data_IF_477455007521
#
_entry.id   IF_477455007521
#
_cell.length_a   1.000
_cell.length_b   1.000
_cell.length_c   1.000
_cell.angle_alpha   90.00
_cell.angle_beta   90.00
_cell.angle_gamma   90.00
#
_symmetry.space_group_name_H-M   'P 1'
#
loop_
_entity.id
_entity.type
_entity.pdbx_description
1 polymer ?
#
# COMPACT_ATOMS: atom_id res chain seq x y z
N UNK A 1 1.08 -37.72 -4.90
CA UNK A 1 2.27 -36.65 -5.85
C UNK A 1 2.62 -35.78 -4.68
N UNK A 2 2.00 -36.15 -3.45
CA UNK A 2 3.03 -34.86 -2.27
C UNK A 2 4.39 -34.77 -1.72
N UNK A 3 5.13 -36.55 -2.05
CA UNK A 3 6.50 -36.28 -1.77
C UNK A 3 7.44 -35.37 -1.79
N UNK A 4 7.52 -34.68 -2.79
CA UNK A 4 8.64 -33.59 -3.66
C UNK A 4 8.75 -32.65 -2.80
N UNK A 5 7.50 -32.22 -2.22
CA UNK A 5 7.50 -30.93 -1.44
C UNK A 5 8.23 -30.82 -0.28
N UNK A 6 8.61 -31.39 0.52
CA UNK A 6 8.82 -31.82 1.97
C UNK A 6 10.65 -31.72 1.78
N UNK A 7 11.25 -32.69 1.01
CA UNK A 7 12.57 -32.91 0.83
C UNK A 7 13.45 -32.32 0.08
N UNK A 8 12.45 -30.95 -0.69
CA UNK A 8 13.55 -30.27 -0.86
C UNK A 8 13.51 -28.88 -0.10
N UNK A 9 12.29 -28.53 -0.01
CA UNK A 9 12.04 -27.51 0.99
C UNK A 9 13.60 -27.83 2.58
N UNK A 10 13.64 -28.61 3.02
CA UNK A 10 14.13 -29.20 4.77
C UNK A 10 16.26 -29.84 4.08
N UNK A 11 15.96 -30.00 2.59
CA UNK A 11 17.87 -30.19 2.32
C UNK A 11 17.91 -28.98 2.02
N UNK A 12 17.56 -27.83 1.40
CA UNK A 12 18.32 -26.15 0.93
C UNK A 12 18.30 -25.49 2.27
N UNK A 13 17.29 -25.47 3.30
CA UNK A 13 17.65 -24.57 4.65
C UNK A 13 18.55 -25.45 5.20
N UNK A 14 18.88 -26.35 5.73
CA UNK A 14 19.99 -27.51 6.35
C UNK A 14 21.44 -26.60 5.92
N UNK A 15 21.50 -26.45 4.51
CA UNK A 15 22.81 -25.89 4.39
C UNK A 15 23.59 -23.93 4.58
N UNK A 16 22.68 -23.36 4.60
CA UNK A 16 22.32 -22.22 4.73
C UNK A 16 21.73 -21.28 6.31
N UNK A 17 20.71 -22.19 7.17
CA UNK A 17 20.22 -21.88 8.36
C UNK A 17 20.86 -22.96 9.32
N UNK A 18 22.14 -23.83 9.71
CA UNK A 18 22.16 -24.86 10.91
C UNK A 18 21.44 -24.50 11.82
N UNK A 19 21.05 -23.53 12.30
CA UNK A 19 20.05 -23.42 13.39
C UNK A 19 18.45 -23.28 13.27
N UNK A 20 18.23 -23.18 11.95
CA UNK A 20 16.93 -23.84 11.78
C UNK A 20 15.90 -24.97 12.14
N UNK A 21 15.27 -25.07 12.77
CA UNK A 21 14.39 -26.40 13.34
C UNK A 21 12.86 -25.90 12.51
N UNK A 22 12.40 -27.26 12.32
CA UNK A 22 11.14 -27.59 11.43
C UNK A 22 10.05 -28.73 12.00
N UNK A 23 8.71 -27.78 12.52
CA UNK A 23 7.82 -28.41 13.19
C UNK A 23 6.67 -28.13 12.24
N UNK A 24 6.16 -29.29 11.80
CA UNK A 24 4.74 -29.89 10.91
C UNK A 24 3.88 -29.23 12.18
N UNK A 25 3.64 -27.86 12.06
CA UNK A 25 2.18 -27.56 13.01
C UNK A 25 1.24 -28.58 11.99
N UNK A 26 0.20 -29.14 13.24
CA UNK A 26 -1.10 -29.75 12.67
C UNK A 26 -2.06 -29.15 13.79
N UNK A 27 -2.70 -27.58 13.28
CA UNK A 27 -3.86 -27.02 14.31
C UNK A 27 -4.61 -28.33 14.25
N UNK A 28 -5.77 -27.67 15.15
CA UNK A 28 -6.59 -28.58 15.53
C UNK A 28 -7.57 -28.96 14.36
N UNK A 29 -7.86 -30.03 13.68
CA UNK A 29 -8.60 -30.46 12.11
C UNK A 29 -7.85 -30.56 11.27
N UNK A 30 -6.88 -29.89 11.22
CA UNK A 30 -6.06 -29.81 10.41
C UNK A 30 -5.13 -30.92 9.25
N UNK A 31 -5.14 -30.93 7.93
CA UNK A 31 -4.85 -32.53 7.56
C UNK A 31 -3.08 -31.82 7.27
N UNK A 32 -2.29 -32.77 7.73
CA UNK A 32 -0.84 -32.71 7.73
C UNK A 32 -0.24 -32.01 7.05
N UNK A 33 0.62 -31.50 6.70
CA UNK A 33 1.37 -30.42 6.05
C UNK A 33 1.01 -29.63 5.33
N UNK A 34 -0.64 -29.33 5.75
CA UNK A 34 -1.22 -27.45 5.50
C UNK A 34 -0.78 -26.65 6.09
N UNK A 35 0.09 -26.96 7.27
CA UNK A 35 0.71 -25.90 7.73
C UNK A 35 2.18 -26.18 7.89
N UNK A 36 3.08 -25.66 7.67
CA UNK A 36 4.94 -25.64 8.31
C UNK A 36 4.96 -24.57 8.95
N UNK A 37 5.96 -24.84 10.13
CA UNK A 37 6.39 -23.59 11.31
C UNK A 37 7.93 -24.18 10.92
N UNK A 38 8.51 -22.90 10.37
CA UNK A 38 9.86 -23.17 10.36
C UNK A 38 10.49 -22.01 11.52
N UNK A 39 11.08 -22.43 12.63
CA UNK A 39 11.69 -21.56 13.48
C UNK A 39 13.33 -21.41 13.82
N UNK A 40 13.20 -19.75 14.04
CA UNK A 40 14.93 -19.49 14.16
C UNK A 40 14.85 -18.93 15.78
N UNK A 41 16.53 -18.34 15.37
CA UNK A 41 16.61 -18.06 17.02
C UNK A 41 15.87 -17.02 17.91
N UNK A 42 15.15 -16.27 17.06
CA UNK A 42 14.56 -15.13 17.75
C UNK A 42 13.35 -14.67 16.53
N UNK A 43 12.72 -15.52 15.56
CA UNK A 43 11.49 -15.55 14.45
C UNK A 43 11.24 -16.48 14.62
N UNK A 44 10.00 -16.73 13.84
CA UNK A 44 9.64 -18.08 12.97
C UNK A 44 8.59 -17.98 11.70
N UNK A 45 8.88 -18.85 10.36
CA UNK A 45 7.75 -18.22 9.47
C UNK A 45 6.82 -19.26 9.52
N UNK A 46 5.40 -19.38 9.29
CA UNK A 46 4.29 -19.86 9.33
C UNK A 46 4.20 -19.88 7.86
N UNK A 47 4.17 -21.51 7.16
CA UNK A 47 4.31 -21.46 5.64
C UNK A 47 2.80 -22.18 5.16
N UNK A 48 1.73 -21.18 4.96
CA UNK A 48 0.52 -21.79 4.97
C UNK A 48 0.30 -22.76 3.30
N UNK A 49 0.42 -23.64 3.22
CA UNK A 49 0.49 -24.32 1.92
C UNK A 49 -0.72 -24.31 1.20
N UNK A 50 -1.98 -24.77 1.97
CA UNK A 50 -3.53 -24.79 1.62
C UNK A 50 -4.68 -23.87 2.25
N UNK A 51 -5.75 -23.76 2.10
CA UNK A 51 -6.79 -22.99 2.31
C UNK A 51 -7.52 -23.92 4.07
N UNK A 52 -6.74 -24.30 4.44
CA UNK A 52 -7.54 -25.57 5.26
C UNK A 52 -6.78 -25.24 6.79
N UNK A 53 -6.14 -23.77 6.80
CA UNK A 53 -5.97 -23.23 7.95
C UNK A 53 -5.61 -21.84 8.11
N UNK A 54 -6.96 -20.92 8.12
CA UNK A 54 -6.57 -19.25 8.02
C UNK A 54 -5.65 -18.77 8.56
N UNK A 55 -4.78 -17.89 7.77
CA UNK A 55 -3.28 -17.47 8.31
C UNK A 55 -3.48 -16.45 9.48
N UNK A 56 -2.98 -16.27 10.44
CA UNK A 56 -2.94 -15.48 11.43
C UNK A 56 -1.55 -14.29 11.41
N UNK A 57 -1.95 -13.09 11.05
CA UNK A 57 -1.59 -12.14 10.81
C UNK A 57 -0.26 -11.73 11.88
N UNK A 58 -1.02 -11.45 13.26
CA UNK A 58 -0.59 -10.42 14.17
C UNK A 58 0.49 -11.29 14.92
N UNK A 59 0.60 -13.01 14.67
CA UNK A 59 0.80 -13.48 15.67
C UNK A 59 2.36 -13.56 16.31
N UNK A 60 3.01 -13.14 17.61
CA UNK A 60 4.01 -12.41 17.75
C UNK A 60 5.11 -13.11 17.50
N UNK A 61 6.28 -12.97 16.84
CA UNK A 61 7.37 -13.76 16.33
C UNK A 61 7.22 -14.65 14.93
N UNK A 62 5.90 -15.02 14.72
CA UNK A 62 5.91 -15.98 13.35
C UNK A 62 5.30 -15.03 12.13
N UNK A 63 6.36 -14.71 10.95
CA UNK A 63 5.62 -14.08 9.93
C UNK A 63 4.97 -15.12 8.95
N UNK A 64 3.47 -15.07 8.82
CA UNK A 64 2.82 -15.59 7.71
C UNK A 64 3.56 -16.20 6.45
N UNK A 65 3.55 -16.82 5.69
CA UNK A 65 4.04 -17.66 4.04
C UNK A 65 3.07 -17.87 3.39
N UNK A 66 2.10 -17.66 2.53
CA UNK A 66 1.36 -17.64 1.48
C UNK A 66 1.45 -18.99 0.50
N UNK A 67 1.56 -19.79 0.58
CA UNK A 67 1.11 -20.63 -0.60
C UNK A 67 -0.19 -20.03 -2.01
N UNK A 68 0.27 -20.69 -2.97
CA UNK A 68 -0.60 -20.27 -4.12
C UNK A 68 -1.49 -20.07 -4.44
N UNK A 69 -1.89 -21.17 -3.05
CA UNK A 69 -3.95 -21.33 -3.06
C UNK A 69 -4.41 -20.63 -2.09
N UNK A 70 -4.11 -20.06 -0.96
CA UNK A 70 -3.89 -19.12 -0.35
C UNK A 70 -4.67 -18.00 -0.71
N UNK A 71 -5.87 -17.19 -0.77
CA UNK A 71 -6.50 -15.92 -0.76
C UNK A 71 -5.93 -14.58 0.17
N UNK A 72 -5.53 -13.69 -0.15
CA UNK A 72 -5.35 -12.33 0.31
C UNK A 72 -6.30 -11.52 -0.39
N UNK A 73 -7.12 -10.63 1.01
CA UNK A 73 -7.99 -9.80 1.18
C UNK A 73 -7.14 -8.50 0.85
N UNK A 74 -7.87 -7.77 0.41
CA UNK A 74 -7.24 -5.89 -0.38
C UNK A 74 -6.97 -5.24 1.00
N UNK A 75 -8.15 -5.71 2.52
CA UNK A 75 -7.58 -4.75 3.48
C UNK A 75 -6.26 -5.49 4.55
N UNK A 76 -6.19 -6.17 4.27
CA UNK A 76 -4.68 -6.75 4.96
C UNK A 76 -3.49 -6.54 3.81
N UNK A 77 -4.06 -6.60 2.63
CA UNK A 77 -2.27 -6.34 1.92
C UNK A 77 -2.29 -4.35 1.98
N UNK A 78 -3.38 -3.32 2.36
CA UNK A 78 -3.38 -1.98 2.92
C UNK A 78 -2.67 -2.00 4.21
N UNK A 79 -3.06 -3.08 5.41
CA UNK A 79 -2.57 -2.60 6.82
C UNK A 79 -1.30 -3.06 6.54
N UNK A 80 -0.87 -4.35 5.98
CA UNK A 80 0.72 -5.03 6.47
C UNK A 80 1.33 -4.44 5.32
N UNK A 81 0.70 -3.70 3.91
CA UNK A 81 1.72 -3.33 3.22
C UNK A 81 2.26 -4.09 2.42
N UNK A 82 2.46 -5.36 2.36
CA UNK A 82 2.39 -6.96 1.96
C UNK A 82 2.52 -8.12 2.76
N UNK A 83 2.81 -8.88 1.68
CA UNK A 83 2.51 -10.71 2.71
C UNK A 83 3.72 -11.14 1.65
N UNK A 84 4.29 -11.99 2.37
CA UNK A 84 4.92 -13.28 1.27
C UNK A 84 4.54 -14.22 0.61
N UNK A 85 4.50 -14.46 -0.47
CA UNK A 85 4.04 -15.86 -0.78
C UNK A 85 5.01 -17.02 -1.13
N UNK A 86 5.03 -18.45 -1.05
CA UNK A 86 5.57 -19.21 -1.46
C UNK A 86 4.63 -19.92 -2.73
N UNK A 87 5.98 -20.18 -4.09
CA UNK A 87 5.78 -21.46 -4.94
C UNK A 87 6.68 -22.24 -5.35
N UNK A 88 6.67 -23.25 -5.83
CA UNK A 88 7.66 -24.16 -6.73
C UNK A 88 7.74 -24.24 -7.83
N UNK A 89 8.67 -24.17 -8.41
CA UNK A 89 8.30 -23.71 -9.73
C UNK A 89 9.31 -25.66 -9.91
N UNK A 90 8.95 -25.85 -11.12
CA UNK A 90 9.16 -27.29 -12.08
C UNK A 90 10.48 -26.61 -13.12
N UNK A 91 11.58 -26.94 -12.78
CA UNK A 91 12.53 -26.65 -13.88
C UNK A 91 13.46 -28.21 -14.14
N UNK A 92 12.88 -29.07 -15.20
CA UNK A 92 13.09 -30.05 -15.34
C UNK A 92 12.75 -31.34 -13.96
N UNK A 93 13.36 -31.59 -13.89
CA UNK A 93 13.50 -32.35 -12.49
C UNK A 93 13.75 -31.77 -11.14
N UNK A 94 14.12 -30.84 -11.13
CA UNK A 94 14.56 -29.75 -10.24
C UNK A 94 13.33 -29.07 -9.73
N UNK A 95 12.90 -29.11 -8.22
CA UNK A 95 12.09 -28.16 -7.40
C UNK A 95 12.84 -27.09 -6.96
N UNK A 96 12.33 -25.40 -7.32
CA UNK A 96 12.67 -24.42 -7.50
C UNK A 96 12.08 -23.90 -6.33
N UNK A 97 12.39 -23.40 -5.02
CA UNK A 97 11.18 -22.91 -4.05
C UNK A 97 11.53 -21.06 -4.86
N UNK A 98 10.49 -20.63 -4.70
CA UNK A 98 10.46 -19.16 -5.07
C UNK A 98 9.43 -18.25 -3.64
N UNK A 99 10.63 -17.49 -3.39
CA UNK A 99 9.32 -16.43 -2.10
C UNK A 99 9.07 -15.31 -3.32
N UNK A 100 7.76 -14.76 -2.68
CA UNK A 100 6.96 -13.85 -3.41
C UNK A 100 6.62 -12.75 -2.35
N UNK A 101 6.47 -11.57 -2.71
CA UNK A 101 6.13 -10.28 -1.89
C UNK A 101 5.11 -9.72 -3.03
N UNK A 102 3.97 -9.81 -2.54
CA UNK A 102 2.17 -9.25 -3.08
C UNK A 102 2.06 -8.13 -2.28
N UNK A 103 1.52 -7.39 -2.46
CA UNK A 103 2.04 -5.84 -2.11
C UNK A 103 0.30 -4.97 -3.01
N UNK A 104 0.07 -4.64 -2.19
CA UNK A 104 -1.73 -3.68 -2.90
C UNK A 104 -1.15 -2.93 -4.17
N UNK A 105 -2.32 -3.25 -5.20
CA UNK A 105 -2.07 -2.65 -6.06
C UNK A 105 -0.78 -3.07 -7.43
N UNK A 106 0.11 -3.62 -7.03
CA UNK A 106 1.19 -4.46 -7.45
C UNK A 106 1.09 -5.85 -7.91
N UNK A 107 1.82 -6.05 -9.02
CA UNK A 107 1.84 -7.32 -9.14
C UNK A 107 3.08 -7.73 -8.75
N UNK A 108 2.81 -9.22 -8.21
CA UNK A 108 3.26 -10.31 -6.92
C UNK A 108 4.73 -10.48 -7.54
N UNK A 109 6.00 -10.05 -7.02
CA UNK A 109 7.25 -10.23 -7.69
C UNK A 109 8.05 -11.27 -6.46
N UNK A 110 8.81 -12.65 -7.67
CA UNK A 110 8.96 -13.42 -7.53
C UNK A 110 10.66 -13.53 -7.61
N UNK A 111 11.19 -13.77 -6.25
CA UNK A 111 12.24 -13.97 -6.10
C UNK A 111 13.03 -15.18 -6.26
N UNK A 112 14.54 -15.80 -6.26
CA UNK A 112 15.10 -17.12 -5.64
C UNK A 112 15.03 -16.60 -4.33
N UNK A 113 15.40 -17.90 -3.69
CA UNK A 113 15.98 -17.94 -2.62
C UNK A 113 17.31 -17.30 -2.06
N UNK A 114 17.82 -17.49 -3.15
CA UNK A 114 19.51 -16.51 -3.06
C UNK A 114 19.43 -15.04 -2.51
N UNK A 115 18.36 -14.35 -3.25
CA UNK A 115 18.10 -12.98 -2.92
C UNK A 115 17.11 -12.65 -1.59
N UNK A 116 16.70 -13.77 -1.21
CA UNK A 116 16.31 -13.30 -0.07
C UNK A 116 17.16 -13.26 1.41
N UNK A 117 17.13 -12.79 2.71
CA UNK A 117 17.65 -12.53 3.89
C UNK A 117 16.51 -12.86 4.79
N UNK A 118 16.75 -13.16 6.36
CA UNK A 118 16.53 -13.44 7.41
C UNK A 118 16.89 -12.12 7.99
N UNK A 119 15.81 -11.09 8.59
CA UNK A 119 16.85 -9.92 9.34
C UNK A 119 15.98 -10.14 10.61
N UNK A 120 15.96 -9.79 11.62
CA UNK A 120 15.66 -8.99 12.99
C UNK A 120 14.21 -8.86 12.72
N UNK A 121 13.68 -8.85 11.42
CA UNK A 121 12.25 -7.93 10.97
C UNK A 121 11.46 -9.13 10.31
N UNK A 122 11.97 -10.74 10.20
CA UNK A 122 11.77 -11.82 9.70
C UNK A 122 12.32 -11.84 8.25
N UNK A 123 11.67 -12.17 7.22
CA UNK A 123 12.23 -12.50 5.89
C UNK A 123 12.00 -11.29 4.88
N UNK A 124 12.94 -10.84 4.92
CA UNK A 124 13.52 -9.51 3.77
C UNK A 124 14.00 -10.42 2.23
N UNK A 125 12.79 -9.69 1.22
CA UNK A 125 12.69 -9.56 -0.22
C UNK A 125 13.44 -8.13 -0.62
N UNK A 126 14.03 -8.57 -2.14
CA UNK A 126 14.40 -6.93 -2.65
C UNK A 126 13.02 -6.42 -2.59
N UNK A 127 11.92 -6.47 -2.77
CA UNK A 127 10.49 -5.90 -2.85
C UNK A 127 10.34 -5.64 -1.39
N UNK A 128 10.45 -6.17 -0.19
CA UNK A 128 10.52 -5.92 1.15
C UNK A 128 11.43 -4.45 1.45
N UNK A 129 12.54 -5.27 0.91
CA UNK A 129 13.33 -3.65 1.57
C UNK A 129 12.81 -2.33 1.14
N UNK A 130 12.74 -2.55 -0.16
CA UNK A 130 12.25 -1.19 -1.20
C UNK A 130 11.00 -0.89 -0.58
N UNK A 131 9.96 -1.52 0.09
CA UNK A 131 8.64 -1.08 0.65
C UNK A 131 8.87 -0.18 1.77
N UNK A 132 9.58 -1.19 2.52
CA UNK A 132 10.30 -1.23 4.29
C UNK A 132 10.97 0.48 4.17
N UNK A 133 11.73 0.73 3.06
CA UNK A 133 12.53 1.79 2.95
C UNK A 133 11.90 2.84 2.33
N UNK A 134 10.84 2.73 1.31
CA UNK A 134 9.67 4.21 1.21
C UNK A 134 9.16 4.55 2.42
N UNK A 135 8.99 3.77 3.44
CA UNK A 135 7.94 4.23 4.68
C UNK A 135 8.36 4.25 5.40
N UNK A 136 9.81 4.06 5.97
CA UNK A 136 10.77 4.09 6.86
C UNK A 136 11.39 5.52 6.85
N UNK A 137 11.15 5.85 5.49
CA UNK A 137 12.08 7.15 4.98
C UNK A 137 11.72 8.13 5.47
N UNK A 138 12.22 9.23 6.28
CA UNK A 138 11.68 10.29 7.24
C UNK A 138 11.29 11.37 5.76
N UNK A 139 9.86 11.82 5.56
CA UNK A 139 9.97 13.26 4.61
C UNK A 139 10.81 14.14 4.96
N UNK A 140 11.14 14.89 3.92
CA UNK A 140 12.13 15.98 4.47
C UNK A 140 11.85 17.29 5.32
N UNK A 141 12.22 17.54 5.93
CA UNK A 141 12.01 18.60 6.85
C UNK A 141 11.15 19.53 6.60
N UNK A 142 10.08 19.96 7.08
CA UNK A 142 9.63 21.39 7.25
C UNK A 142 10.33 22.49 7.50
N UNK A 143 10.01 23.45 6.32
CA UNK A 143 10.86 25.15 7.01
C UNK A 143 9.55 25.69 7.64
N UNK A 144 10.31 27.02 8.03
CA UNK A 144 9.05 27.11 9.40
C UNK A 144 7.94 28.07 9.22
N UNK A 145 6.92 27.29 9.92
CA UNK A 145 5.84 28.26 10.41
C UNK A 145 5.93 29.91 10.13
N UNK A 146 5.38 30.43 9.17
CA UNK A 146 5.55 31.83 9.19
C UNK A 146 4.08 32.23 9.92
N UNK A 147 4.13 33.05 10.71
CA UNK A 147 2.85 33.29 11.69
C UNK A 147 1.35 33.03 11.16
N UNK A 148 0.96 32.67 12.56
CA UNK A 148 -1.07 32.26 11.83
C UNK A 148 -1.99 33.27 11.08
N UNK A 149 -2.17 33.27 10.16
CA UNK A 149 -3.29 34.11 9.56
C UNK A 149 -4.93 32.85 9.88
N UNK A 150 -5.96 33.24 9.85
CA UNK A 150 -7.01 32.51 10.15
C UNK A 150 -7.58 32.13 9.18
N UNK A 151 -8.54 30.68 9.37
CA UNK A 151 -8.72 29.51 8.69
C UNK A 151 -7.43 28.92 7.99
N UNK A 152 -7.51 27.70 8.10
CA UNK A 152 -6.18 27.10 7.62
C UNK A 152 -6.60 27.26 5.64
N UNK A 153 -4.99 27.87 5.40
CA UNK A 153 -5.31 28.09 3.81
C UNK A 153 -5.33 26.67 3.10
N UNK A 154 -6.55 26.55 2.29
CA UNK A 154 -6.75 25.65 1.42
C UNK A 154 -5.41 25.13 0.98
N UNK A 155 -4.78 26.40 0.21
CA UNK A 155 -3.96 26.39 -0.70
C UNK A 155 -2.86 25.22 0.00
N UNK A 156 -2.38 25.52 1.42
CA UNK A 156 -0.89 24.81 1.80
C UNK A 156 -2.14 23.61 3.02
N UNK A 157 -3.16 23.23 2.70
CA UNK A 157 -3.81 21.69 2.45
C UNK A 157 -3.65 21.17 1.46
N UNK A 158 -4.19 22.08 0.33
CA UNK A 158 -3.78 20.81 -0.70
C UNK A 158 -2.05 20.48 -1.54
N UNK A 159 -1.19 21.37 -0.87
CA UNK A 159 0.24 21.17 -0.98
C UNK A 159 0.54 20.43 -0.34
N UNK A 160 0.07 20.39 0.56
CA UNK A 160 0.38 19.05 1.73
C UNK A 160 -0.10 17.65 0.96
N UNK A 161 -1.34 17.89 0.47
CA UNK A 161 -1.94 16.53 0.08
C UNK A 161 -1.37 15.84 -1.30
N UNK A 162 -0.96 16.95 -2.40
CA UNK A 162 -0.22 16.95 -2.88
C UNK A 162 1.09 16.09 -3.16
N UNK A 163 1.97 16.68 -1.72
CA UNK A 163 3.33 16.13 -1.37
C UNK A 163 3.07 14.61 -1.43
N UNK A 164 2.16 14.64 -0.09
CA UNK A 164 2.04 12.91 -0.05
C UNK A 164 1.92 12.25 -0.92
N UNK A 165 1.21 12.71 -2.06
CA UNK A 165 0.74 12.11 -3.02
C UNK A 165 1.88 11.50 -4.20
N UNK A 166 2.94 12.86 -4.47
CA UNK A 166 4.44 12.79 -4.99
C UNK A 166 5.16 11.48 -4.54
N UNK A 167 4.81 11.34 -2.67
CA UNK A 167 5.98 10.85 -2.42
C UNK A 167 5.40 9.33 -2.73
N UNK A 168 3.82 9.18 -2.92
CA UNK A 168 3.22 7.68 -2.79
C UNK A 168 3.65 7.50 -4.26
N UNK A 169 3.66 7.72 -4.58
CA UNK A 169 3.39 7.92 -6.73
C UNK A 169 5.17 7.25 -6.75
N UNK A 170 5.95 7.27 -6.30
CA UNK A 170 7.53 6.96 -6.01
C UNK A 170 8.03 5.74 -5.77
N UNK A 171 6.18 5.16 -5.16
CA UNK A 171 6.21 3.69 -4.39
C UNK A 171 5.16 2.98 -5.54
N UNK A 172 5.79 3.07 -6.99
CA UNK A 172 4.86 2.60 -7.74
C UNK A 172 3.67 1.89 -8.24
N UNK A 173 2.28 3.08 -7.43
CA UNK A 173 1.29 2.99 -7.05
C UNK A 173 0.79 3.88 -8.43
N UNK A 174 0.49 3.41 -9.26
CA UNK A 174 -0.50 3.91 -10.38
C UNK A 174 -1.32 4.47 -9.99
N UNK A 175 -1.61 5.69 -8.92
CA UNK A 175 -2.63 6.51 -8.79
C UNK A 175 -3.07 7.79 -9.01
N UNK A 176 -3.79 8.10 -9.96
CA UNK A 176 -4.06 9.49 -11.06
C UNK A 176 -5.20 10.24 -9.56
N UNK A 177 -4.04 10.79 -8.78
CA UNK A 177 -4.64 12.01 -8.13
C UNK A 177 -4.34 13.68 -7.86
N UNK A 178 -5.42 14.20 -8.16
CA UNK A 178 -5.50 15.94 -8.40
C UNK A 178 -6.21 16.79 -7.14
N UNK A 179 -6.16 17.64 -6.36
CA UNK A 179 -6.84 18.96 -6.14
C UNK A 179 -7.77 19.36 -7.03
N UNK A 180 -9.00 19.88 -6.48
CA UNK A 180 -9.51 20.89 -6.90
C UNK A 180 -9.94 21.82 -5.76
N UNK A 181 -9.60 22.95 -6.33
CA UNK A 181 -9.83 24.11 -5.13
C UNK A 181 -10.70 25.49 -5.92
N UNK A 182 -12.18 25.10 -5.35
CA UNK A 182 -12.93 26.29 -6.16
C UNK A 182 -12.64 26.79 -5.19
N UNK A 183 -13.59 28.28 -5.64
CA UNK A 183 -13.49 29.68 -5.10
C UNK A 183 -15.36 29.74 -4.42
N UNK A 184 -16.00 30.73 -3.51
CA UNK A 184 -17.05 30.18 -3.68
C UNK A 184 -17.59 29.52 -4.48
N UNK A 185 -18.53 29.10 -4.00
CA UNK A 185 -19.43 27.73 -5.06
C UNK A 185 -20.69 27.86 -4.24
N UNK A 186 -21.72 28.30 -5.64
CA UNK A 186 -23.39 28.99 -5.01
C UNK A 186 -24.18 27.86 -4.60
N UNK A 187 -24.28 27.59 -3.24
CA UNK A 187 -24.46 26.62 -2.43
C UNK A 187 -25.13 27.07 -1.11
N UNK A 188 -25.99 26.29 -0.56
CA UNK A 188 -27.41 27.14 0.46
C UNK A 188 -26.13 27.94 1.65
N UNK A 189 -25.29 27.36 1.60
CA UNK A 189 -24.04 27.92 2.65
C UNK A 189 -24.16 29.60 2.59
N UNK A 190 -23.85 29.35 1.15
CA UNK A 190 -23.22 30.97 0.89
C UNK A 190 -24.46 31.60 1.53
N UNK A 191 -26.01 31.52 0.98
CA UNK A 191 -26.71 31.85 1.91
C UNK A 191 -27.44 32.48 3.36
N UNK A 192 -26.63 31.47 3.54
CA UNK A 192 -26.40 31.72 5.48
C UNK A 192 -26.80 33.12 5.99
N UNK A 193 -27.88 32.85 6.76
CA UNK A 193 -27.92 34.72 7.30
C UNK A 193 -26.90 34.86 8.58
N UNK A 194 -26.31 33.84 9.16
CA UNK A 194 -25.28 34.05 9.78
C UNK A 194 -23.52 34.58 9.17
N UNK A 195 -23.65 34.32 7.48
CA UNK A 195 -22.48 35.26 6.72
C UNK A 195 -22.91 36.83 6.64
N UNK A 196 -23.93 37.33 7.00
CA UNK A 196 -24.55 38.75 6.99
C UNK A 196 -23.06 39.62 6.75
N UNK A 197 -22.50 39.47 8.02
CA UNK A 197 -21.50 40.38 8.26
C UNK A 197 -20.00 40.57 7.35
N UNK A 198 -20.12 39.21 6.15
CA UNK A 198 -19.11 38.48 5.64
C UNK A 198 -19.44 38.29 4.30
N UNK A 199 -20.00 39.72 3.44
CA UNK A 199 -20.96 38.61 2.22
C UNK A 199 -19.53 38.49 1.60
N UNK A 200 -19.99 37.14 0.55
CA UNK A 200 -18.61 36.70 -0.58
C UNK A 200 -18.78 37.75 -1.82
N UNK A 201 -17.42 38.42 -2.23
CA UNK A 201 -17.63 39.08 -3.27
C UNK A 201 -17.49 38.21 -4.54
N UNK A 202 -18.00 38.78 -5.46
CA UNK A 202 -18.51 37.91 -6.65
C UNK A 202 -17.11 38.43 -7.60
N UNK A 203 -16.85 37.21 -8.01
CA UNK A 203 -15.53 37.01 -8.96
C UNK A 203 -15.74 37.67 -10.01
N UNK A 204 -14.73 38.18 -10.70
CA UNK A 204 -14.67 38.65 -12.33
C UNK A 204 -15.40 38.56 -13.40
N UNK A 205 -15.79 36.92 -13.56
CA UNK A 205 -16.65 36.27 -14.30
C UNK A 205 -18.17 36.76 -13.55
N UNK A 206 -18.40 37.64 -12.67
CA UNK A 206 -19.37 37.91 -12.42
C UNK A 206 -20.79 36.92 -11.75
N UNK A 207 -19.99 35.82 -11.97
CA UNK A 207 -21.34 34.82 -11.20
C UNK A 207 -20.20 33.81 -9.74
N UNK A 208 -20.25 33.40 -9.02
CA UNK A 208 -20.23 32.12 -8.34
C UNK A 208 -19.97 30.75 -9.44
N UNK A 209 -19.13 30.31 -8.73
CA UNK A 209 -19.04 28.78 -9.17
C UNK A 209 -19.98 27.67 -8.82
N UNK A 210 -20.75 27.36 -10.23
CA UNK A 210 -21.73 26.57 -9.41
C UNK A 210 -21.49 24.85 -9.10
N UNK A 211 -22.07 23.94 -8.10
CA UNK A 211 -21.53 22.46 -7.82
C UNK A 211 -21.39 21.73 -8.79
N UNK A 212 -22.46 21.71 -10.05
CA UNK A 212 -22.10 21.52 -11.22
C UNK A 212 -21.10 21.51 -11.94
N UNK A 213 -20.65 22.59 -12.33
CA UNK A 213 -19.03 23.36 -12.86
C UNK A 213 -17.94 22.10 -12.00
N UNK A 214 -18.28 22.29 -10.24
CA UNK A 214 -16.83 21.55 -10.29
C UNK A 214 -17.29 19.74 -9.79
N UNK A 215 -18.33 19.50 -9.93
CA UNK A 215 -18.49 17.90 -10.70
C UNK A 215 -18.43 17.69 -11.86
N UNK A 216 -18.36 18.32 -13.35
CA UNK A 216 -17.80 18.25 -14.27
C UNK A 216 -16.61 18.48 -14.27
N UNK A 217 -15.78 18.85 -13.44
CA UNK A 217 -14.01 19.05 -13.40
C UNK A 217 -14.04 17.56 -12.99
N UNK A 218 -14.55 17.55 -11.50
CA UNK A 218 -14.00 15.83 -11.46
C UNK A 218 -14.31 14.92 -11.79
N UNK A 219 -15.69 14.43 -12.65
CA UNK A 219 -15.85 13.98 -13.47
C UNK A 219 -14.68 13.67 -14.61
N UNK A 220 -14.51 14.31 -15.33
CA UNK A 220 -13.35 14.89 -15.92
C UNK A 220 -12.06 13.68 -16.00
N UNK A 221 -11.33 14.11 -14.74
CA UNK A 221 -10.53 13.90 -14.02
C UNK A 221 -10.64 12.54 -13.32
N UNK A 222 -11.66 12.11 -13.11
CA UNK A 222 -11.84 10.45 -12.79
C UNK A 222 -12.49 9.86 -14.21
N UNK A 223 -12.43 10.58 -15.26
CA UNK A 223 -12.63 9.87 -16.42
C UNK A 223 -11.51 9.47 -17.45
N UNK A 224 -11.67 9.06 -18.41
CA UNK A 224 -10.75 8.45 -18.86
C UNK A 224 -10.12 9.07 -19.92
N UNK A 225 -10.09 10.24 -19.57
CA UNK A 225 -9.38 11.22 -20.33
C UNK A 225 -8.62 12.23 -19.60
N UNK A 226 -8.35 11.78 -18.20
CA UNK A 226 -8.23 12.52 -16.84
C UNK A 226 -7.03 11.99 -16.42
N UNK A 227 -6.05 10.63 -16.90
CA UNK A 227 -5.73 9.46 -16.25
C UNK A 227 -3.84 10.16 -16.61
N UNK A 228 -3.48 11.34 -17.38
CA UNK A 228 -2.03 11.55 -17.65
C UNK A 228 -2.51 12.99 -16.94
N UNK A 229 -3.59 13.36 -16.03
CA UNK A 229 -3.70 14.58 -15.42
C UNK A 229 -3.18 14.45 -13.71
N UNK A 230 -2.14 14.10 -12.97
CA UNK A 230 -1.80 14.18 -11.76
C UNK A 230 -0.80 15.12 -11.03
N UNK A 231 -1.34 14.75 -9.77
CA UNK A 231 -0.44 16.21 -8.91
C UNK A 231 -0.89 17.09 -9.49
N UNK A 232 -1.45 17.80 -9.74
CA UNK A 232 -2.40 18.97 -10.12
C UNK A 232 -3.12 19.29 -8.27
N UNK A 233 -2.94 20.96 -8.82
CA UNK A 233 -3.96 21.44 -7.51
C UNK A 233 -4.85 22.57 -8.97
N UNK A 234 -5.94 21.84 -9.10
CA UNK A 234 -6.69 23.10 -9.93
C UNK A 234 -8.06 23.71 -9.27
N UNK A 235 -7.22 24.85 -9.72
CA UNK A 235 -8.25 26.49 -9.09
C UNK A 235 -9.39 26.44 -10.18
N UNK A 236 -10.61 26.32 -9.55
CA UNK A 236 -11.69 26.48 -10.20
C UNK A 236 -12.17 27.85 -9.49
N UNK A 237 -11.85 29.01 -9.52
CA UNK A 237 -12.13 30.26 -9.22
C UNK A 237 -12.92 31.92 -9.97
N UNK A 238 -13.60 31.37 -11.03
CA UNK A 238 -14.20 32.38 -11.59
C UNK A 238 -13.19 33.50 -12.12
N UNK A 239 -12.42 33.18 -12.15
CA UNK A 239 -11.07 34.52 -12.32
C UNK A 239 -10.95 35.25 -11.27
N UNK A 240 -11.15 34.72 -9.86
CA UNK A 240 -10.92 35.81 -8.69
C UNK A 240 -9.38 35.61 -8.61
N UNK A 241 -8.36 34.91 -9.02
CA UNK A 241 -7.04 34.43 -8.84
C UNK A 241 -6.41 35.41 -9.81
N UNK A 242 -7.16 36.04 -11.10
CA UNK A 242 -6.29 36.94 -11.61
C UNK A 242 -5.77 37.76 -11.70
#
# INVERSE_FOLDING_TARGET
MTGNVKSAAAHWLRNRAPQADFEFAQPEGAPIGSVVDIQFQHHGLRVHLDQAVEPTWDEDGLEPVLGMSVPVDRDTLIDRWYVHGIRLNSEGTTRKVRIGTEAFARETEWFTLDDCEMTEQGLSTPAVERIVRARTTRPPSRWPTGKARKSPDTEARARVALRRLADALKVASVVVVNVIAPSPTDTPMLSDPGRARTPPAHPPLGRFVSPDEVAGLTSFLLGPDGGAITGQQLVQCAGASL
#
